data_IF_270997279466
#
_entry.id   IF_270997279466
#
_cell.length_a   1.000
_cell.length_b   1.000
_cell.length_c   1.000
_cell.angle_alpha   90.00
_cell.angle_beta   90.00
_cell.angle_gamma   90.00
#
_symmetry.space_group_name_H-M   'P 1'
#
loop_
_entity.id
_entity.type
_entity.pdbx_description
1 polymer ?
#
# COMPACT_ATOMS: atom_id res chain seq x y z
N UNK A 1 -7.33 -9.68 1.49
CA UNK A 1 -7.32 -9.06 0.24
C UNK A 1 -5.82 -9.35 -0.50
N UNK A 2 -4.93 -10.01 -0.93
CA UNK A 2 -3.71 -9.87 -1.21
C UNK A 2 -3.30 -8.94 -2.10
N UNK A 3 -2.52 -7.93 -1.91
CA UNK A 3 -1.41 -6.76 -3.05
C UNK A 3 -0.03 -6.39 -2.67
N UNK A 4 0.52 -5.90 -3.90
CA UNK A 4 1.67 -5.27 -3.30
C UNK A 4 1.86 -4.05 -3.59
N UNK A 5 3.08 -3.42 -2.71
CA UNK A 5 3.19 -2.47 -2.54
C UNK A 5 4.42 -2.50 -3.93
N UNK A 6 4.58 -1.64 -4.32
CA UNK A 6 5.75 -1.53 -5.15
C UNK A 6 6.74 0.10 -5.01
N UNK A 7 7.45 0.06 -4.64
CA UNK A 7 8.67 0.79 -4.21
C UNK A 7 10.16 0.80 -5.13
N UNK A 8 10.85 1.93 -4.65
CA UNK A 8 12.02 2.01 -5.62
C UNK A 8 12.00 2.07 -7.44
N UNK A 9 10.98 2.43 -7.71
CA UNK A 9 11.02 2.62 -9.03
C UNK A 9 9.95 1.46 -9.97
N UNK A 10 10.33 0.24 -8.69
CA UNK A 10 9.31 -0.72 -9.31
C UNK A 10 10.19 -2.21 -9.15
N UNK A 11 11.15 -1.61 -8.06
CA UNK A 11 12.34 -2.83 -7.97
C UNK A 11 12.12 -3.53 -6.84
N UNK A 12 11.44 -3.05 -5.82
CA UNK A 12 11.28 -3.70 -4.64
C UNK A 12 9.58 -3.85 -4.37
N UNK A 13 9.29 -4.95 -4.32
CA UNK A 13 7.65 -5.26 -4.04
C UNK A 13 7.44 -5.67 -2.87
N UNK A 14 7.07 -5.33 -1.85
CA UNK A 14 6.13 -5.62 0.02
C UNK A 14 4.99 -6.40 -0.48
N UNK A 15 4.83 -7.51 0.05
CA UNK A 15 3.62 -8.44 0.61
C UNK A 15 2.53 -7.80 1.18
N UNK A 16 1.42 -7.03 1.06
CA UNK A 16 0.42 -6.07 1.34
C UNK A 16 -0.44 -7.43 1.69
N UNK A 17 -1.36 -7.09 3.05
CA UNK A 17 -2.65 -7.72 3.05
C UNK A 17 -3.84 -6.31 3.38
N UNK A 18 -4.82 -6.31 2.15
CA UNK A 18 -5.53 -5.18 2.70
C UNK A 18 -6.85 -5.60 3.40
N UNK A 19 -7.19 -4.89 4.68
CA UNK A 19 -7.83 -4.88 5.79
C UNK A 19 -8.84 -4.45 5.31
N UNK A 20 -9.04 -3.29 4.83
CA UNK A 20 -10.28 -2.21 4.06
C UNK A 20 -9.87 -1.80 3.21
N UNK A 21 -11.18 -1.25 2.22
CA UNK A 21 -10.39 -0.86 0.83
C UNK A 21 -12.04 0.10 0.28
N UNK A 22 -11.77 1.28 0.28
CA UNK A 22 -13.27 2.25 -0.51
C UNK A 22 -12.66 2.69 -2.06
N UNK A 23 -13.34 3.41 -1.91
CA UNK A 23 -12.76 4.09 -3.46
C UNK A 23 -12.09 5.55 -3.82
N UNK A 24 -11.50 5.55 -2.29
CA UNK A 24 -10.57 6.75 -1.90
C UNK A 24 -9.61 6.20 -1.71
N UNK A 25 -8.91 5.24 -0.62
CA UNK A 25 -8.17 4.40 -0.29
C UNK A 25 -8.47 3.14 0.19
N UNK A 26 -7.70 2.94 0.75
CA UNK A 26 -7.08 1.26 1.71
C UNK A 26 -6.28 1.46 3.21
N UNK A 27 -7.28 0.43 3.67
CA UNK A 27 -5.89 0.29 5.14
C UNK A 27 -5.67 -1.20 4.69
N UNK A 28 -4.20 -0.93 5.08
CA UNK A 28 -3.23 -2.30 4.31
C UNK A 28 -2.15 -2.99 5.86
N UNK A 29 -2.19 -3.93 5.96
CA UNK A 29 -0.97 -4.62 6.73
C UNK A 29 0.19 -5.18 5.91
N UNK A 30 1.50 -5.06 5.74
CA UNK A 30 2.52 -5.90 6.18
C UNK A 30 2.79 -6.80 6.97
N UNK A 31 3.41 -7.48 6.08
CA UNK A 31 4.05 -8.67 6.57
C UNK A 31 5.24 -8.81 7.65
N UNK A 32 5.90 -7.68 7.77
CA UNK A 32 6.86 -7.80 8.24
C UNK A 32 7.30 -6.13 8.23
N UNK A 33 7.91 -6.01 9.95
CA UNK A 33 8.28 -4.43 10.00
C UNK A 33 9.44 -3.78 9.13
N UNK A 34 8.92 -3.40 7.79
CA UNK A 34 9.40 -2.93 6.88
C UNK A 34 8.98 -1.56 6.58
N UNK A 35 10.18 -0.37 6.20
CA UNK A 35 9.43 0.74 6.16
C UNK A 35 8.94 1.25 5.12
N UNK A 36 8.05 1.58 4.80
CA UNK A 36 7.08 2.23 3.98
C UNK A 36 7.37 3.65 3.63
N UNK A 37 7.72 4.12 2.25
CA UNK A 37 8.01 5.29 2.27
C UNK A 37 6.52 6.20 1.84
N UNK A 38 6.90 7.44 2.24
CA UNK A 38 4.62 8.07 1.79
C UNK A 38 4.31 8.30 0.51
N UNK A 39 4.83 7.85 -0.63
CA UNK A 39 4.18 7.86 -1.69
C UNK A 39 5.03 6.22 -2.56
N UNK A 40 4.09 5.49 -3.10
CA UNK A 40 4.69 4.27 -3.59
C UNK A 40 2.89 3.83 -4.21
N UNK A 41 3.26 2.88 -5.67
CA UNK A 41 2.37 2.06 -6.23
C UNK A 41 1.88 1.24 -5.25
N UNK A 42 0.32 0.89 -5.78
CA UNK A 42 0.26 -0.35 -4.96
C UNK A 42 -0.79 -1.24 -6.39
N UNK A 43 -0.82 -2.54 -6.29
CA UNK A 43 -0.91 -3.64 -7.79
C UNK A 43 -2.01 -4.23 -6.37
N UNK A 44 -3.06 -3.47 -6.87
CA UNK A 44 -4.30 -4.71 -6.45
C UNK A 44 -4.85 -5.52 -8.00
N UNK A 45 -4.25 -6.78 -7.92
CA UNK A 45 -4.96 -7.64 -9.09
C UNK A 45 -4.93 -7.54 -9.78
N UNK A 46 -5.23 -6.47 -11.01
CA UNK A 46 -5.62 -6.09 -12.33
C UNK A 46 -5.57 -4.41 -12.11
N UNK A 47 -5.13 -4.13 -11.24
CA UNK A 47 -5.15 -2.36 -11.25
C UNK A 47 -4.03 -2.00 -10.38
N UNK A 48 -3.20 -0.90 -10.77
CA UNK A 48 -2.37 -0.25 -10.65
C UNK A 48 -2.81 1.17 -9.53
N UNK A 49 -2.54 1.63 -8.59
CA UNK A 49 -2.79 2.92 -8.09
C UNK A 49 -1.86 3.70 -7.49
N UNK A 50 -1.85 5.05 -7.93
CA UNK A 50 -0.58 5.37 -6.96
C UNK A 50 -1.40 6.18 -5.34
N UNK A 51 -0.68 5.92 -4.36
CA UNK A 51 -0.71 5.88 -3.23
C UNK A 51 -0.22 7.14 -2.47
N UNK A 52 -0.43 7.23 -1.23
CA UNK A 52 0.04 8.02 -0.26
C UNK A 52 -0.56 7.52 1.33
N UNK A 53 0.63 7.66 2.13
CA UNK A 53 0.60 7.01 3.59
C UNK A 53 -0.01 8.52 4.06
N UNK A 54 -1.43 8.21 4.62
CA UNK A 54 -2.05 9.36 5.77
C UNK A 54 -2.11 8.83 7.13
N UNK A 55 -2.03 7.63 7.58
CA UNK A 55 -1.53 7.40 8.83
C UNK A 55 -1.11 5.99 8.84
N UNK A 56 -0.17 6.05 9.95
CA UNK A 56 1.07 5.18 10.15
C UNK A 56 0.36 3.96 11.89
N UNK A 57 0.19 2.95 11.61
CA UNK A 57 0.01 2.05 13.01
C UNK A 57 1.51 1.43 12.71
N UNK A 58 1.77 0.52 13.78
CA UNK A 58 3.02 -0.89 13.89
C UNK A 58 3.45 -1.41 12.41
N UNK A 59 2.22 -1.80 11.83
CA UNK A 59 2.39 -2.63 10.49
C UNK A 59 0.78 -2.40 10.11
N UNK A 60 0.48 -1.69 10.55
CA UNK A 60 -0.84 -1.20 9.39
C UNK A 60 -0.89 -0.29 8.78
N UNK A 61 -1.21 0.59 7.80
CA UNK A 61 -1.03 1.82 7.15
C UNK A 61 -2.43 2.22 6.81
N UNK A 62 -2.87 3.34 6.54
CA UNK A 62 -3.87 4.20 5.93
C UNK A 62 -3.50 4.66 4.97
N UNK A 63 -3.85 4.62 3.60
CA UNK A 63 -3.52 5.04 1.98
C UNK A 63 -4.42 6.10 1.69
N UNK A 64 -4.74 7.08 1.01
CA UNK A 64 -4.95 7.95 -0.25
C UNK A 64 -4.82 7.22 -1.59
N UNK A 65 -5.22 7.10 -2.39
CA UNK A 65 -5.16 7.16 -4.07
C UNK A 65 -5.28 8.73 -4.55
N UNK A 66 -4.46 8.15 -5.27
CA UNK A 66 -3.91 9.62 -6.08
C UNK A 66 -4.75 9.42 -7.34
N UNK A 67 -5.01 10.03 -7.86
CA UNK A 67 -5.43 10.41 -9.37
C UNK A 67 -4.85 10.61 -10.25
#
# INVERSE_FOLDING_TARGET
MEALVVVDGGQTHLAAEVLDASAFGARIRLGDDTELPDEFYMLFRHRIEQCRVVWRGKRTFGLVYED
#
